data_IF_625544856525
#
_entry.id   IF_625544856525
#
_cell.length_a   1.000
_cell.length_b   1.000
_cell.length_c   1.000
_cell.angle_alpha   90.00
_cell.angle_beta   90.00
_cell.angle_gamma   90.00
#
_symmetry.space_group_name_H-M   'P 1'
#
loop_
_entity.id
_entity.type
_entity.pdbx_description
1 polymer ?
#
# COMPACT_ATOMS: atom_id res chain seq x y z
N UNK A 1 4.21 16.85 -1.81
CA UNK A 1 5.21 15.94 -0.90
C UNK A 1 4.57 14.41 -1.08
N UNK A 2 3.45 13.87 -1.47
CA UNK A 2 3.21 12.43 -1.50
C UNK A 2 3.45 12.09 -2.93
N UNK A 3 2.62 13.02 -3.87
CA UNK A 3 2.58 12.68 -5.26
C UNK A 3 3.76 12.34 -5.98
N UNK A 4 4.62 12.98 -5.50
CA UNK A 4 6.04 13.06 -6.18
C UNK A 4 6.58 11.74 -5.27
N UNK A 5 6.98 11.14 -3.96
CA UNK A 5 7.05 10.11 -3.70
C UNK A 5 6.82 8.67 -4.12
N UNK A 6 4.86 9.15 -4.76
CA UNK A 6 4.43 8.00 -5.66
C UNK A 6 5.17 7.55 -7.20
N UNK A 7 5.32 8.99 -7.62
CA UNK A 7 5.38 9.03 -8.59
C UNK A 7 6.66 8.49 -8.54
N UNK A 8 7.98 8.88 -7.92
CA UNK A 8 9.06 8.04 -7.55
C UNK A 8 8.98 6.87 -7.65
N UNK A 9 8.75 6.19 -7.03
CA UNK A 9 8.24 4.28 -6.20
C UNK A 9 7.56 3.88 -7.72
N UNK A 10 6.86 4.77 -8.12
CA UNK A 10 6.32 4.39 -9.41
C UNK A 10 7.47 4.05 -10.66
N UNK A 11 7.76 5.13 -10.82
CA UNK A 11 9.18 5.37 -11.94
C UNK A 11 10.11 4.01 -11.47
N UNK A 12 11.02 3.52 -10.13
CA UNK A 12 11.40 2.87 -9.68
C UNK A 12 10.83 1.21 -9.68
N UNK A 13 9.79 1.08 -9.41
CA UNK A 13 8.93 -0.04 -9.65
C UNK A 13 8.53 -0.48 -11.16
N UNK A 14 8.18 0.67 -11.97
CA UNK A 14 8.73 0.42 -13.50
C UNK A 14 9.67 0.07 -14.13
N UNK A 15 10.97 0.24 -13.67
CA UNK A 15 12.04 -0.49 -13.83
C UNK A 15 12.71 -1.71 -13.25
N UNK A 16 11.32 -2.43 -12.29
CA UNK A 16 11.53 -3.35 -11.73
C UNK A 16 11.06 -4.77 -12.69
N UNK A 17 11.56 -5.56 -13.05
CA UNK A 17 10.92 -6.76 -13.85
C UNK A 17 9.52 -7.20 -12.42
N UNK A 18 8.37 -7.64 -12.67
CA UNK A 18 7.26 -7.50 -11.52
C UNK A 18 6.88 -9.31 -12.20
N UNK A 19 7.00 -9.97 -11.04
CA UNK A 19 6.28 -11.29 -11.00
C UNK A 19 4.81 -11.06 -11.29
N UNK A 20 3.98 -10.75 -12.22
CA UNK A 20 2.68 -10.81 -12.11
C UNK A 20 2.47 -9.33 -11.34
N UNK A 21 1.35 -9.11 -9.96
CA UNK A 21 1.55 -7.69 -9.78
C UNK A 21 2.61 -7.85 -9.10
N UNK A 22 3.49 -8.57 -8.50
CA UNK A 22 4.61 -8.35 -7.56
C UNK A 22 6.00 -7.41 -8.04
N UNK A 23 6.32 -6.46 -6.99
CA UNK A 23 7.82 -6.23 -7.61
C UNK A 23 8.63 -5.96 -6.64
N UNK A 24 9.82 -6.95 -6.17
CA UNK A 24 10.42 -7.01 -4.95
C UNK A 24 11.80 -5.65 -5.32
N UNK A 25 12.01 -4.80 -4.33
CA UNK A 25 13.17 -4.02 -4.82
C UNK A 25 14.33 -4.51 -3.34
N UNK A 26 15.42 -4.45 -3.93
CA UNK A 26 16.32 -4.76 -2.91
C UNK A 26 17.12 -3.47 -1.82
N UNK A 27 16.77 -3.84 -0.75
CA UNK A 27 16.80 -3.06 0.62
C UNK A 27 16.85 -3.68 1.53
N UNK A 28 17.89 -3.18 2.75
CA UNK A 28 17.92 -3.72 4.15
C UNK A 28 16.88 -3.32 5.20
N UNK A 29 15.62 -2.72 4.87
CA UNK A 29 14.69 -2.23 5.36
C UNK A 29 13.64 -2.87 5.04
N UNK A 30 12.55 -3.46 6.02
CA UNK A 30 11.46 -4.19 5.87
C UNK A 30 10.57 -3.00 5.73
N UNK A 31 9.91 -3.15 4.43
CA UNK A 31 8.50 -2.49 3.69
C UNK A 31 8.38 -3.06 2.65
N UNK A 32 6.43 -2.82 2.70
CA UNK A 32 5.74 -2.99 2.02
C UNK A 32 4.53 -1.96 1.70
N UNK A 33 4.53 -2.51 0.10
CA UNK A 33 2.76 -1.33 -0.06
C UNK A 33 1.89 -1.12 -1.31
N UNK A 34 0.79 -1.20 -1.34
CA UNK A 34 0.29 -0.83 -2.94
C UNK A 34 0.61 0.18 -3.45
N UNK A 35 1.36 -0.15 -4.60
CA UNK A 35 1.61 0.79 -5.43
C UNK A 35 0.35 1.42 -6.69
N UNK A 36 -0.65 1.96 -6.34
CA UNK A 36 -1.79 2.56 -7.14
C UNK A 36 -1.88 2.82 -8.68
N UNK A 37 -2.26 2.18 -9.17
CA UNK A 37 -1.77 2.20 -10.68
C UNK A 37 -2.97 1.87 -11.77
N UNK A 38 -2.30 1.60 -13.10
CA UNK A 38 -2.70 0.69 -14.42
C UNK A 38 -1.59 0.28 -15.03
N UNK A 39 -0.98 -1.07 -14.90
CA UNK A 39 -1.15 -1.87 -13.94
C UNK A 39 -1.20 -1.49 -12.32
N UNK A 40 -2.21 -2.28 -11.07
CA UNK A 40 -1.58 -1.95 -9.62
C UNK A 40 -0.30 -2.91 -9.58
N UNK A 41 0.28 -2.73 -8.75
CA UNK A 41 1.80 -3.38 -8.26
C UNK A 41 1.57 -3.20 -6.92
N UNK A 42 2.31 -4.38 -6.00
CA UNK A 42 2.70 -4.39 -4.50
C UNK A 42 4.58 -4.43 -5.09
N UNK A 43 4.70 -3.12 -3.78
CA UNK A 43 6.04 -3.47 -3.66
C UNK A 43 6.18 -3.92 -2.86
N UNK A 44 7.56 -5.19 -2.56
CA UNK A 44 7.71 -5.13 -1.32
C UNK A 44 9.55 -5.52 -1.45
N UNK A 45 10.03 -5.24 -0.12
CA UNK A 45 11.65 -5.48 0.13
C UNK A 45 12.25 -7.03 0.44
N UNK A 46 13.42 -6.96 -0.21
CA UNK A 46 13.93 -8.40 0.67
C UNK A 46 14.02 -8.63 1.66
N UNK A 47 14.20 -7.61 2.35
CA UNK A 47 14.23 -7.82 3.90
C UNK A 47 12.81 -7.43 4.69
N UNK A 48 11.70 -7.22 3.89
CA UNK A 48 10.57 -7.87 4.46
C UNK A 48 10.37 -9.45 3.94
N UNK A 49 10.50 -9.73 2.68
CA UNK A 49 10.32 -11.55 2.78
C UNK A 49 11.19 -12.15 3.56
N UNK A 50 12.26 -11.59 3.97
CA UNK A 50 13.03 -12.68 5.01
C UNK A 50 12.51 -12.52 6.02
N UNK A 51 11.98 -11.42 6.85
CA UNK A 51 11.47 -11.18 7.82
C UNK A 51 10.06 -11.58 8.07
N UNK A 52 9.06 -12.56 6.89
CA UNK A 52 8.59 -13.37 6.77
C UNK A 52 8.49 -14.85 6.63
N UNK A 53 7.48 -15.36 7.18
CA UNK A 53 7.32 -16.79 6.50
C UNK A 53 6.54 -16.82 5.51
N UNK A 54 6.07 -18.07 4.87
CA UNK A 54 5.41 -18.53 3.50
C UNK A 54 4.00 -17.86 4.07
N UNK A 55 3.44 -18.12 5.05
CA UNK A 55 1.46 -18.10 5.60
C UNK A 55 1.89 -16.29 5.62
N UNK A 56 2.53 -15.80 6.71
CA UNK A 56 2.99 -14.06 7.00
C UNK A 56 3.03 -13.28 5.19
N UNK A 57 3.46 -14.17 4.62
CA UNK A 57 3.95 -13.25 3.16
C UNK A 57 2.04 -13.61 2.48
N UNK A 58 1.51 -14.31 2.23
CA UNK A 58 0.49 -14.74 1.93
C UNK A 58 -0.53 -14.13 2.37
N UNK A 59 -0.71 -13.78 3.98
CA UNK A 59 -1.45 -12.79 4.50
C UNK A 59 -0.79 -10.82 4.12
N UNK A 60 0.16 -11.18 3.76
CA UNK A 60 1.02 -9.38 3.55
C UNK A 60 0.19 -9.29 1.94
N UNK A 61 0.28 -10.14 1.50
CA UNK A 61 0.33 -9.65 0.24
C UNK A 61 -1.42 -9.62 -0.48
N UNK A 62 -2.04 -10.29 0.31
CA UNK A 62 -3.38 -10.33 0.22
C UNK A 62 -3.96 -8.97 0.85
N UNK A 63 -3.49 -8.39 1.82
CA UNK A 63 -3.95 -7.07 2.30
C UNK A 63 -3.20 -5.93 1.58
N UNK A 64 -1.96 -6.11 0.85
CA UNK A 64 -1.89 -5.11 -0.68
C UNK A 64 -2.34 -4.63 -1.48
N UNK A 65 -3.13 -6.51 -1.61
CA UNK A 65 -4.10 -5.76 -3.13
C UNK A 65 -5.02 -5.62 -2.55
N UNK A 66 -5.60 -6.09 -1.05
CA UNK A 66 -7.24 -5.25 -0.85
C UNK A 66 -6.84 -4.17 -0.92
N UNK A 67 -5.75 -2.99 -0.52
CA UNK A 67 -5.69 -1.81 -0.68
C UNK A 67 -5.88 -1.02 -2.30
N UNK A 68 -5.10 -2.33 -3.15
CA UNK A 68 -5.50 -1.70 -4.26
C UNK A 68 -6.53 -1.55 -5.41
N UNK A 69 -7.35 -3.06 -4.54
CA UNK A 69 -8.92 -2.96 -5.29
C UNK A 69 -9.90 -2.08 -4.78
N UNK A 70 -9.51 -1.81 -3.39
CA UNK A 70 -10.60 -0.95 -2.65
C UNK A 70 -10.24 0.49 -2.65
N UNK A 71 -9.04 0.76 -3.55
CA UNK A 71 -8.98 2.19 -4.16
C UNK A 71 -8.06 2.82 -2.86
N UNK A 72 -8.02 2.48 -1.92
CA UNK A 72 -7.93 3.38 -0.50
C UNK A 72 -7.05 4.35 -0.46
N UNK A 73 -5.91 4.35 -1.48
CA UNK A 73 -4.94 5.53 -1.56
C UNK A 73 -5.91 6.86 -2.20
N UNK A 74 -7.22 6.74 -2.65
CA UNK A 74 -7.89 7.83 -2.79
C UNK A 74 -8.45 8.22 -1.76
N UNK A 75 -8.97 7.39 -0.96
CA UNK A 75 -9.60 7.77 -0.22
C UNK A 75 -8.63 8.66 1.36
N UNK A 76 -7.20 7.78 1.91
CA UNK A 76 -6.39 8.94 2.08
C UNK A 76 -5.81 10.31 1.59
N UNK A 77 -6.03 10.12 0.57
CA UNK A 77 -5.32 11.17 -0.78
C UNK A 77 -6.75 12.65 -0.62
N UNK A 78 -7.67 12.25 -0.29
CA UNK A 78 -8.42 13.11 -0.58
C UNK A 78 -8.87 13.29 1.17
N UNK A 79 -8.83 13.02 2.32
CA UNK A 79 -9.08 13.21 3.51
C UNK A 79 -7.47 14.08 4.08
N UNK A 80 -6.85 13.82 3.50
CA UNK A 80 -5.10 14.81 3.21
C UNK A 80 -5.03 15.87 3.21
N UNK A 81 -5.88 15.92 1.56
CA UNK A 81 -6.48 17.54 1.49
C UNK A 81 -7.39 17.89 2.05
N UNK A 82 -8.42 17.27 2.79
CA UNK A 82 -9.33 17.90 3.29
C UNK A 82 -8.70 18.38 4.93
N UNK A 83 -8.06 17.44 5.41
CA UNK A 83 -7.52 18.03 6.61
C UNK A 83 -5.72 19.35 6.50
N UNK A 84 -6.15 19.78 5.04
CA UNK A 84 -4.94 20.58 4.56
C UNK A 84 -5.80 21.79 4.58
N UNK A 85 -7.16 21.54 3.63
CA UNK A 85 -7.88 23.04 3.95
C UNK A 85 -8.49 23.02 5.07
N UNK A 86 -8.76 22.68 6.32
CA UNK A 86 -9.64 22.92 7.16
C UNK A 86 -9.10 22.05 8.20
N UNK A 87 -8.40 22.64 9.44
CA UNK A 87 -7.54 21.94 10.41
C UNK A 87 -8.91 20.92 11.38
N UNK A 88 -9.79 21.62 11.32
CA UNK A 88 -11.13 20.31 12.42
C UNK A 88 -11.13 19.15 11.63
N UNK A 89 -10.89 18.75 10.41
CA UNK A 89 -10.91 17.43 8.92
C UNK A 89 -9.94 16.71 9.69
N UNK A 90 -8.73 17.43 10.53
CA UNK A 90 -7.67 16.43 10.51
C UNK A 90 -8.08 14.82 11.51
N UNK A 91 -9.14 14.80 12.45
CA UNK A 91 -9.64 13.45 12.76
C UNK A 91 -10.26 12.68 11.93
N UNK A 92 -10.51 13.03 10.75
CA UNK A 92 -11.26 12.39 9.63
C UNK A 92 -10.25 11.90 8.95
N UNK A 93 -8.91 12.40 8.80
CA UNK A 93 -8.03 11.67 8.04
C UNK A 93 -7.48 10.40 8.76
N UNK A 94 -7.63 10.25 10.25
CA UNK A 94 -6.71 9.64 11.26
C UNK A 94 -8.13 7.99 11.28
N UNK A 95 -9.49 8.46 10.68
CA UNK A 95 -10.76 7.76 10.57
C UNK A 95 -10.82 7.28 9.93
N UNK A 96 -10.67 7.60 8.25
CA UNK A 96 -10.39 7.02 7.04
C UNK A 96 -9.33 6.23 7.16
N UNK A 97 -7.77 6.68 7.57
CA UNK A 97 -7.11 5.64 7.63
C UNK A 97 -7.13 4.18 8.06
N UNK A 98 -7.95 4.72 9.43
CA UNK A 98 -8.21 3.16 10.87
C UNK A 98 -9.09 2.14 9.70
N UNK A 99 -10.28 3.03 8.84
CA UNK A 99 -11.14 2.79 8.32
C UNK A 99 -10.39 1.72 6.88
N UNK A 100 -9.40 2.19 6.31
CA UNK A 100 -9.07 1.81 5.09
C UNK A 100 -7.97 0.01 5.44
N UNK A 101 -7.26 0.68 6.65
CA UNK A 101 -6.55 -0.50 7.39
C UNK A 101 -7.35 -1.56 7.81
N UNK A 102 -8.47 -1.30 8.27
CA UNK A 102 -9.38 -2.34 8.59
C UNK A 102 -9.99 -3.31 7.48
N UNK A 103 -10.42 -2.78 6.96
CA UNK A 103 -11.12 -3.20 5.37
C UNK A 103 -10.03 -4.08 4.91
N UNK A 104 -8.62 -4.00 4.07
CA UNK A 104 -7.99 -4.42 3.97
C UNK A 104 -7.61 -6.01 4.80
N UNK A 105 -7.15 -5.40 6.40
CA UNK A 105 -6.86 -6.84 7.22
C UNK A 105 -8.01 -8.05 7.26
N UNK A 106 -9.50 -7.13 7.14
CA UNK A 106 -10.63 -8.14 7.22
C UNK A 106 -10.97 -9.14 5.86
N UNK A 107 -10.56 -7.91 4.73
CA UNK A 107 -9.93 -8.58 3.13
C UNK A 107 -8.86 -9.86 2.70
N UNK A 108 -8.06 -9.41 3.75
CA UNK A 108 -6.71 -9.92 3.99
C UNK A 108 -7.19 -11.87 4.44
N UNK A 109 -8.09 -11.51 5.55
CA UNK A 109 -8.48 -12.79 6.45
C UNK A 109 -9.29 -13.59 5.44
N UNK A 110 -10.31 -13.42 4.68
CA UNK A 110 -11.21 -13.88 4.03
C UNK A 110 -10.49 -14.86 2.55
N UNK A 111 -9.38 -13.78 2.25
CA UNK A 111 -9.12 -14.53 0.89
C UNK A 111 -7.57 -15.71 1.31
N UNK A 112 -7.16 -16.11 2.58
CA UNK A 112 -6.42 -16.83 3.16
C UNK A 112 -6.81 -17.89 3.70
#
# INVERSE_FOLDING_TARGET
AEVRALRTARARAARVPAAGDLCVLDSPYPDAYALPGRPHRIVVTTAMLRSLDAAEREVLFAHERAHNRGGHHWFLAAAELAAHCHPALRPVREAVRLAAERAADEAAATAV
#
